data_IF_588860729012
#
_entry.id   IF_588860729012
#
_cell.length_a   1.000
_cell.length_b   1.000
_cell.length_c   1.000
_cell.angle_alpha   90.00
_cell.angle_beta   90.00
_cell.angle_gamma   90.00
#
_symmetry.space_group_name_H-M   'P 1'
#
loop_
_entity.id
_entity.type
_entity.pdbx_description
1 polymer ?
#
# COMPACT_ATOMS: atom_id res chain seq x y z
N UNK A 1 -0.23 26.22 7.46
CA UNK A 1 -0.98 25.20 6.71
C UNK A 1 -0.76 24.27 7.22
N UNK A 2 -2.11 23.35 8.05
CA UNK A 2 -1.49 21.85 7.95
C UNK A 2 -1.22 21.20 6.61
N UNK A 3 -0.35 20.29 6.83
CA UNK A 3 -0.16 19.03 5.35
C UNK A 3 -1.48 18.60 5.21
N UNK A 4 -1.50 18.40 3.83
CA UNK A 4 -2.51 17.77 4.03
C UNK A 4 -2.85 15.95 3.83
N UNK A 5 -3.97 14.98 4.38
CA UNK A 5 -3.70 14.02 4.64
C UNK A 5 -3.95 13.01 3.15
N UNK A 6 -3.05 12.03 3.16
CA UNK A 6 -3.33 11.18 1.59
C UNK A 6 -4.81 11.21 1.27
N UNK A 7 -5.71 10.65 1.88
CA UNK A 7 -7.04 11.06 1.35
C UNK A 7 -7.63 12.34 0.61
N UNK A 8 -7.04 13.24 1.64
CA UNK A 8 -7.38 14.78 0.90
C UNK A 8 -5.84 15.15 -0.13
N UNK A 9 -5.05 14.70 -0.08
CA UNK A 9 -4.44 14.75 -1.52
C UNK A 9 -4.84 13.42 -2.49
N UNK A 10 -4.96 12.58 -2.17
CA UNK A 10 -5.85 11.46 -3.40
C UNK A 10 -7.18 12.41 -3.98
N UNK A 11 -8.28 12.93 -3.19
CA UNK A 11 -9.51 13.50 -3.37
C UNK A 11 -9.04 14.79 -4.21
N UNK A 12 -7.85 15.21 -4.29
CA UNK A 12 -7.82 16.45 -5.01
C UNK A 12 -7.03 15.77 -6.11
N UNK A 13 -6.54 15.00 -6.34
CA UNK A 13 -5.67 14.29 -7.28
C UNK A 13 -4.44 15.18 -7.93
N UNK A 14 -3.61 15.00 -6.71
CA UNK A 14 -2.28 15.85 -6.19
C UNK A 14 -1.19 14.94 -7.50
N UNK A 15 -0.59 15.62 -8.08
CA UNK A 15 0.84 14.66 -8.75
C UNK A 15 1.25 13.90 -7.68
N UNK A 16 1.87 12.60 -8.30
CA UNK A 16 2.46 11.73 -7.39
C UNK A 16 3.74 12.33 -8.05
N UNK A 17 5.12 12.15 -7.08
CA UNK A 17 6.33 12.04 -7.47
C UNK A 17 7.08 11.03 -7.96
N UNK A 18 7.20 9.62 -7.20
CA UNK A 18 7.70 8.93 -7.44
C UNK A 18 6.89 7.64 -7.61
N UNK A 19 5.98 6.97 -8.05
CA UNK A 19 4.85 6.20 -8.09
C UNK A 19 4.42 6.21 -9.61
N UNK A 20 4.79 5.75 -10.73
CA UNK A 20 3.75 5.49 -11.97
C UNK A 20 2.57 5.19 -11.77
N UNK A 21 1.65 5.66 -12.99
CA UNK A 21 0.57 5.28 -13.28
C UNK A 21 0.18 4.08 -13.12
N UNK A 22 0.35 2.77 -13.83
CA UNK A 22 0.71 1.35 -13.70
C UNK A 22 0.65 0.89 -12.39
N UNK A 23 1.58 1.39 -11.63
CA UNK A 23 2.06 0.97 -10.26
C UNK A 23 1.00 1.43 -9.46
N UNK A 24 0.93 2.63 -9.36
CA UNK A 24 -0.43 2.96 -8.63
C UNK A 24 -2.09 2.29 -9.13
N UNK A 25 -2.54 1.79 -10.36
CA UNK A 25 -3.78 0.99 -10.36
C UNK A 25 -3.60 0.02 -10.10
N UNK A 26 -2.21 -0.57 -9.81
CA UNK A 26 -1.90 -2.01 -9.01
C UNK A 26 -2.27 -1.99 -7.66
N UNK A 27 -1.39 -1.34 -7.30
CA UNK A 27 -1.39 -0.94 -5.50
C UNK A 27 -3.11 -0.53 -4.98
N UNK A 28 -3.79 0.19 -5.24
CA UNK A 28 -5.10 0.48 -4.73
C UNK A 28 -5.69 -0.46 -5.15
N UNK A 29 -5.55 -1.22 -6.69
CA UNK A 29 -6.59 -2.43 -6.27
C UNK A 29 -5.90 -3.53 -5.66
N UNK A 30 -5.12 -4.18 -5.39
CA UNK A 30 -4.45 -5.18 -4.21
C UNK A 30 -4.68 -4.64 -2.74
N UNK A 31 -4.32 -2.80 -2.58
CA UNK A 31 -4.54 -2.60 -1.16
C UNK A 31 -5.91 -2.63 -0.77
N UNK A 32 -6.89 -1.95 -1.78
CA UNK A 32 -8.00 -2.25 -1.69
C UNK A 32 -8.41 -4.00 -1.45
N UNK A 33 -7.90 -4.89 -1.56
CA UNK A 33 -8.56 -6.31 -1.53
C UNK A 33 -7.82 -6.85 -0.29
N UNK A 34 -6.73 -6.27 -0.09
CA UNK A 34 -6.21 -6.33 1.03
C UNK A 34 -6.69 -5.43 2.90
N UNK A 35 -7.28 -4.47 2.18
CA UNK A 35 -7.57 -3.60 3.84
C UNK A 35 -9.03 -2.86 3.07
N UNK A 36 -9.66 -3.44 2.47
CA UNK A 36 -11.31 -2.12 2.56
C UNK A 36 -11.22 -1.37 2.89
N UNK A 37 -11.11 0.15 2.01
CA UNK A 37 -11.35 1.53 2.47
C UNK A 37 -9.70 2.19 2.23
N UNK A 38 -8.65 1.22 2.03
CA UNK A 38 -7.60 1.68 1.59
C UNK A 38 -7.30 2.40 0.33
N UNK A 39 -7.97 2.68 -0.91
CA UNK A 39 -8.18 3.36 -1.90
C UNK A 39 -8.25 5.02 -1.66
N UNK A 40 -9.73 4.55 -0.69
CA UNK A 40 -10.47 5.83 -0.10
C UNK A 40 -9.20 6.86 0.81
N UNK A 41 -8.81 5.40 1.58
CA UNK A 41 -7.54 6.76 2.39
C UNK A 41 -6.67 7.13 2.21
N UNK A 42 -6.41 6.92 0.41
CA UNK A 42 -4.88 7.46 -0.18
C UNK A 42 -3.78 6.58 -0.05
N UNK A 43 -4.08 5.08 0.12
CA UNK A 43 -2.81 4.43 0.18
C UNK A 43 -1.62 4.85 -1.20
N UNK A 44 -2.24 5.26 -2.21
CA UNK A 44 -1.75 5.49 -3.25
C UNK A 44 -0.29 7.18 -3.05
N UNK A 45 -0.90 7.90 -2.57
CA UNK A 45 -0.52 9.40 -2.36
C UNK A 45 0.20 9.20 -0.89
N UNK A 46 -0.42 8.31 0.85
CA UNK A 46 0.71 8.01 1.11
C UNK A 46 2.09 6.94 0.76
N UNK A 47 1.91 5.71 0.31
CA UNK A 47 3.20 5.26 -0.74
C UNK A 47 4.03 6.12 -1.20
N UNK A 48 3.77 7.13 -1.90
CA UNK A 48 4.12 7.75 -3.03
C UNK A 48 4.78 8.99 -1.84
N UNK A 49 4.58 9.61 -1.28
CA UNK A 49 4.98 10.27 0.48
C UNK A 49 6.56 9.72 0.96
N UNK A 50 5.82 8.71 1.38
CA UNK A 50 7.00 8.08 2.14
C UNK A 50 8.31 7.64 1.37
N UNK A 51 7.73 7.02 0.01
CA UNK A 51 9.25 6.97 -1.14
C UNK A 51 9.69 8.28 -1.10
N UNK A 52 9.51 8.83 -0.90
CA UNK A 52 9.56 10.66 -1.26
C UNK A 52 10.35 11.14 -0.45
N UNK A 53 10.24 10.57 1.18
CA UNK A 53 10.78 11.02 2.40
C UNK A 53 12.43 10.83 2.74
N UNK A 54 12.83 11.36 3.41
CA UNK A 54 13.96 10.81 4.16
C UNK A 54 14.15 9.45 4.64
N UNK A 55 15.09 8.99 4.80
CA UNK A 55 15.82 7.82 5.66
C UNK A 55 14.96 7.42 6.80
N UNK A 56 15.19 8.93 7.81
CA UNK A 56 14.52 9.13 8.92
C UNK A 56 12.72 9.40 9.02
N UNK A 57 12.37 10.04 8.13
CA UNK A 57 11.21 10.75 8.28
C UNK A 57 9.98 9.55 7.73
N UNK A 58 10.37 8.33 6.92
CA UNK A 58 9.91 7.15 6.10
C UNK A 58 8.86 6.86 7.41
N UNK A 59 7.51 6.28 7.01
CA UNK A 59 7.18 5.54 8.17
C UNK A 59 6.84 4.09 7.47
N UNK A 60 6.96 3.41 6.18
CA UNK A 60 6.77 2.52 5.37
C UNK A 60 7.38 1.06 6.08
N UNK A 61 6.35 0.28 6.41
CA UNK A 61 6.69 -1.12 6.98
C UNK A 61 8.37 -1.65 7.30
N UNK A 62 8.68 -1.59 5.68
CA UNK A 62 10.29 -2.23 5.27
C UNK A 62 11.20 -1.54 5.98
N UNK A 63 11.10 0.04 6.40
CA UNK A 63 11.84 0.36 7.37
C UNK A 63 12.18 -0.01 8.93
N UNK A 64 11.09 -0.82 9.53
CA UNK A 64 10.95 -1.48 10.71
C UNK A 64 11.62 -2.82 10.50
N UNK A 65 11.84 -3.42 9.00
CA UNK A 65 12.07 -4.74 8.89
C UNK A 65 13.63 -4.66 8.75
N UNK A 66 14.33 -3.60 9.07
CA UNK A 66 15.13 -3.01 8.70
C UNK A 66 16.15 -2.99 7.04
N UNK A 67 14.83 -3.06 6.34
CA UNK A 67 15.35 -2.72 4.40
C UNK A 67 15.83 -0.77 4.46
N UNK A 68 16.97 -1.01 3.80
CA UNK A 68 17.17 0.11 3.58
C UNK A 68 16.57 1.41 2.73
N UNK A 69 16.46 2.76 2.66
CA UNK A 69 15.94 3.43 2.20
C UNK A 69 15.78 3.43 0.52
N UNK A 70 17.22 3.31 0.04
CA UNK A 70 17.55 3.11 -0.98
C UNK A 70 17.07 1.64 -1.75
N UNK A 71 16.49 0.86 -1.03
CA UNK A 71 16.03 -0.74 -1.18
C UNK A 71 14.33 -0.57 -1.50
N UNK A 72 13.76 0.55 -0.83
CA UNK A 72 12.25 0.47 -0.78
C UNK A 72 12.05 0.84 -1.82
N UNK A 73 11.52 1.52 -2.72
CA UNK A 73 11.07 1.80 -4.35
C UNK A 73 11.50 0.58 -5.28
N UNK A 74 12.81 0.09 -5.59
CA UNK A 74 13.19 -1.30 -6.22
C UNK A 74 12.25 -2.06 -5.48
N UNK A 75 11.49 -2.65 -4.21
CA UNK A 75 11.06 -3.36 -3.77
C UNK A 75 9.71 -3.07 -4.16
N UNK A 76 8.92 -2.11 -3.75
CA UNK A 76 7.51 -2.00 -3.99
C UNK A 76 6.94 -2.14 -5.73
N UNK A 77 8.48 -1.50 -7.08
CA UNK A 77 7.72 -1.39 -8.13
C UNK A 77 8.38 -3.17 -8.51
N UNK A 78 9.35 -3.94 -8.11
CA UNK A 78 9.11 -5.15 -8.40
C UNK A 78 7.79 -6.02 -7.55
N UNK A 79 7.22 -5.51 -6.55
CA UNK A 79 6.61 -6.30 -5.97
C UNK A 79 5.01 -5.82 -7.05
N UNK A 80 4.72 -4.71 -7.39
CA UNK A 80 3.85 -4.33 -7.79
C UNK A 80 3.50 -4.47 -9.87
N UNK A 81 4.79 -4.68 -9.83
CA UNK A 81 5.30 -5.23 -11.37
C UNK A 81 4.83 -6.70 -11.21
N UNK A 82 5.05 -7.66 -10.78
CA UNK A 82 5.02 -9.30 -10.80
C UNK A 82 3.50 -9.64 -10.11
N UNK A 83 2.79 -8.32 -9.19
CA UNK A 83 1.52 -8.65 -9.14
C UNK A 83 0.66 -8.60 -10.32
N UNK A 84 1.07 -7.74 -11.30
CA UNK A 84 0.29 -7.28 -11.93
C UNK A 84 0.44 -8.50 -13.21
N UNK A 85 1.57 -8.47 -13.48
CA UNK A 85 2.10 -9.86 -14.21
C UNK A 85 1.61 -11.44 -13.71
N UNK A 86 1.72 -11.86 -12.49
CA UNK A 86 0.88 -12.80 -12.00
C UNK A 86 -0.79 -13.07 -12.01
N UNK A 87 -1.07 -11.68 -11.87
CA UNK A 87 -3.14 -11.23 -12.09
C UNK A 87 -2.68 -11.77 -14.30
N UNK A 88 -1.97 -10.74 -14.84
CA UNK A 88 -2.46 -11.49 -16.47
C UNK A 88 -2.13 -12.65 -16.53
N UNK A 89 -0.81 -13.26 -16.07
CA UNK A 89 -0.70 -14.65 -16.77
C UNK A 89 -2.14 -15.80 -15.94
N UNK A 90 -2.57 -15.31 -15.04
CA UNK A 90 -3.74 -16.78 -14.58
C UNK A 90 -5.13 -16.46 -14.60
N UNK A 91 -5.27 -15.15 -14.90
CA UNK A 91 -6.50 -14.87 -15.16
C UNK A 91 -6.94 -13.88 -16.61
N UNK A 92 -5.70 -13.78 -16.95
CA UNK A 92 -5.73 -13.02 -18.49
C UNK A 92 -6.27 -11.25 -18.82
N UNK A 93 -6.28 -10.80 -17.12
CA UNK A 93 -6.66 -9.35 -16.67
C UNK A 93 -5.49 -8.72 -16.27
N UNK A 94 -5.60 -7.24 -16.00
CA UNK A 94 -4.92 -6.71 -15.30
C UNK A 94 -5.15 -6.50 -13.83
N UNK A 95 -4.64 -6.10 -12.50
CA UNK A 95 -5.24 -6.24 -11.13
C UNK A 95 -6.56 -5.99 -10.91
N UNK A 96 -7.10 -4.44 -11.61
CA UNK A 96 -7.60 -3.31 -11.53
C UNK A 96 -9.50 -3.97 -12.53
N UNK A 97 -9.06 -4.83 -12.96
CA UNK A 97 -9.93 -5.69 -13.90
C UNK A 97 -10.50 -6.66 -13.20
N UNK A 98 -9.82 -7.37 -12.30
CA UNK A 98 -10.33 -8.74 -11.63
C UNK A 98 -11.86 -8.29 -11.22
N UNK A 99 -12.47 -9.74 -10.78
CA UNK A 99 -13.99 -9.58 -9.49
C UNK A 99 -13.05 -9.90 -8.54
N UNK A 100 -13.84 -9.50 -7.56
CA UNK A 100 -13.61 -9.87 -6.25
C UNK A 100 -12.89 -11.31 -5.92
N UNK A 101 -14.06 -12.92 -6.51
CA UNK A 101 -13.33 -14.10 -6.69
C UNK A 101 -11.88 -14.15 -6.83
N UNK A 102 -11.47 -13.56 -8.14
CA UNK A 102 -10.19 -13.52 -8.33
C UNK A 102 -9.22 -12.80 -8.05
N UNK A 103 -9.73 -11.26 -7.27
CA UNK A 103 -8.42 -10.64 -6.93
C UNK A 103 -8.58 -11.64 -5.12
N UNK A 104 -9.16 -11.75 -4.32
CA UNK A 104 -9.15 -13.25 -3.58
C UNK A 104 -8.21 -14.15 -3.63
N UNK A 105 -8.58 -14.99 -4.62
CA UNK A 105 -7.76 -16.31 -5.40
C UNK A 105 -5.94 -15.53 -5.28
N UNK A 106 -5.78 -14.33 -6.30
CA UNK A 106 -4.51 -13.71 -6.27
C UNK A 106 -4.27 -13.49 -4.95
N UNK A 107 -4.51 -12.84 -4.19
CA UNK A 107 -4.46 -12.47 -2.66
C UNK A 107 -3.91 -13.90 -1.64
N UNK A 108 -4.78 -14.78 -2.08
CA UNK A 108 -4.56 -15.91 -1.38
C UNK A 108 -2.95 -16.79 -1.80
N UNK A 109 -2.96 -16.88 -3.27
CA UNK A 109 -1.54 -17.25 -3.93
C UNK A 109 -0.31 -16.41 -3.11
N UNK A 110 -0.43 -15.07 -3.24
CA UNK A 110 0.19 -13.78 -2.61
C UNK A 110 0.79 -14.37 -1.20
N UNK A 111 -0.15 -14.75 -0.38
CA UNK A 111 0.20 -15.07 1.12
C UNK A 111 0.79 -16.26 1.34
N UNK A 112 0.29 -17.29 0.15
CA UNK A 112 0.88 -18.86 0.54
C UNK A 112 2.19 -19.35 -0.29
N UNK A 113 2.78 -18.14 -0.58
CA UNK A 113 3.89 -18.20 -2.02
C UNK A 113 3.62 -19.13 -3.32
N UNK A 114 2.59 -19.25 -3.25
CA UNK A 114 2.02 -20.21 -4.69
C UNK A 114 1.88 -19.32 -5.75
N UNK A 115 3.27 -18.60 -6.01
CA UNK A 115 3.41 -17.61 -7.07
C UNK A 115 4.46 -18.11 -8.17
N UNK A 116 4.17 -19.12 -8.97
CA UNK A 116 4.66 -19.59 -10.32
C UNK A 116 5.29 -18.50 -11.22
N UNK A 117 6.79 -17.87 -11.30
CA UNK A 117 7.28 -17.16 -12.22
C UNK A 117 6.88 -15.70 -11.88
N UNK A 118 7.37 -15.83 -10.18
CA UNK A 118 7.34 -14.61 -9.84
C UNK A 118 8.88 -14.57 -9.48
N UNK A 119 9.22 -13.01 -9.42
CA UNK A 119 10.50 -12.17 -9.54
C UNK A 119 10.80 -11.12 -8.61
N UNK A 120 10.19 -10.73 -7.64
CA UNK A 120 10.20 -9.99 -6.74
C UNK A 120 10.92 -10.88 -5.53
N UNK A 121 10.90 -9.63 -4.23
CA UNK A 121 10.71 -10.71 -2.84
C UNK A 121 9.97 -11.53 -2.42
N UNK A 122 9.89 -11.88 -1.95
CA UNK A 122 9.00 -13.41 -1.42
C UNK A 122 7.73 -13.52 -1.21
N UNK A 123 6.46 -13.51 -2.01
CA UNK A 123 5.29 -12.74 -2.20
C UNK A 123 4.28 -12.68 -0.86
N UNK A 124 4.89 -13.78 0.00
CA UNK A 124 4.17 -13.37 1.52
C UNK A 124 4.96 -12.61 2.02
N UNK A 125 6.13 -12.35 1.95
CA UNK A 125 6.71 -11.28 2.76
C UNK A 125 5.69 -9.38 1.63
N UNK A 126 6.12 -9.77 0.20
CA UNK A 126 4.82 -8.83 0.06
C UNK A 126 3.84 -8.30 0.35
N UNK A 127 2.96 -9.65 0.47
CA UNK A 127 1.47 -9.45 0.94
C UNK A 127 1.38 -8.95 2.46
N UNK A 128 2.59 -9.10 3.16
CA UNK A 128 2.28 -8.59 4.43
C UNK A 128 2.87 -7.59 4.89
N UNK A 129 3.77 -6.58 3.87
CA UNK A 129 4.40 -5.14 3.69
C UNK A 129 3.23 -4.63 3.42
N UNK A 130 2.25 -4.98 2.07
CA UNK A 130 1.31 -4.31 1.05
C UNK A 130 0.52 -3.99 2.54
N UNK A 131 -0.22 -5.30 2.85
CA UNK A 131 -1.19 -5.32 4.10
C UNK A 131 -0.75 -4.04 5.47
N UNK A 132 0.19 -4.32 5.47
CA UNK A 132 0.93 -3.45 6.90
C UNK A 132 0.72 -2.05 6.47
N UNK A 133 0.76 -1.38 5.41
CA UNK A 133 1.28 -0.09 5.50
C UNK A 133 -0.33 0.23 5.16
N UNK A 134 -1.12 -0.69 4.10
CA UNK A 134 -2.55 -0.17 3.86
C UNK A 134 -3.34 -0.05 5.31
N UNK A 135 -3.20 -1.35 6.49
CA UNK A 135 -3.42 -0.91 7.71
C UNK A 135 -2.85 0.38 8.15
N UNK A 136 -2.03 0.84 8.18
CA UNK A 136 -1.25 2.34 8.86
C UNK A 136 -2.32 3.24 8.28
N UNK A 137 -2.57 3.29 7.08
CA UNK A 137 -3.32 4.62 6.24
C UNK A 137 -4.38 4.56 6.68
N UNK A 138 -5.36 3.14 6.44
CA UNK A 138 -6.80 2.67 6.98
C UNK A 138 -6.88 3.19 8.70
N UNK A 139 -6.25 2.67 9.44
CA UNK A 139 -7.03 2.67 10.75
C UNK A 139 -5.57 3.21 11.55
N UNK A 140 -4.63 3.36 11.03
CA UNK A 140 -3.64 4.09 12.35
C UNK A 140 -3.68 5.61 12.52
N UNK A 141 -4.84 6.16 11.55
CA UNK A 141 -5.53 7.60 12.06
C UNK A 141 -6.11 7.77 12.87
N UNK A 142 -6.45 9.08 13.33
CA UNK A 142 -7.43 9.27 14.47
C UNK A 142 -8.54 8.81 13.54
N UNK A 143 -8.95 9.50 12.55
CA UNK A 143 -10.25 9.25 11.83
C UNK A 143 -10.62 7.67 11.48
N UNK A 144 -9.76 6.95 11.06
CA UNK A 144 -9.34 5.43 11.08
C UNK A 144 -10.19 4.95 12.09
N UNK A 145 -9.76 4.97 13.36
CA UNK A 145 -9.60 4.40 15.06
C UNK A 145 -11.10 4.67 15.57
N UNK A 146 -11.71 6.04 15.39
CA UNK A 146 -13.08 6.06 15.19
C UNK A 146 -13.58 5.31 14.45
N UNK A 147 -13.14 5.45 12.83
CA UNK A 147 -14.52 4.23 12.17
C UNK A 147 -14.69 2.86 13.01
N UNK A 148 -13.85 2.45 13.64
CA UNK A 148 -14.17 0.99 14.40
C UNK A 148 -14.31 1.14 15.93
N UNK A 149 -14.46 2.26 16.51
CA UNK A 149 -14.99 2.42 17.85
C UNK A 149 -14.12 2.23 18.47
N UNK A 150 -12.75 2.06 18.29
CA UNK A 150 -11.61 2.25 19.28
C UNK A 150 -11.01 3.52 19.20
N UNK A 151 -10.90 3.70 20.75
CA UNK A 151 -10.58 5.23 21.48
C UNK A 151 -9.23 5.33 20.83
N UNK A 152 -8.88 6.84 19.92
CA UNK A 152 -7.81 7.15 19.48
C UNK A 152 -7.41 7.91 21.14
N UNK A 153 -6.19 7.16 21.80
CA UNK A 153 -5.48 7.61 23.12
C UNK A 153 -4.16 8.02 22.34
N UNK A 154 -3.94 9.07 21.98
CA UNK A 154 -2.59 9.85 22.10
C UNK A 154 -1.61 9.96 23.14
N UNK A 155 -1.20 9.04 23.85
CA UNK A 155 -0.39 10.27 25.07
C UNK A 155 0.71 11.17 24.84
N UNK A 156 0.66 10.99 23.44
CA UNK A 156 1.23 12.53 22.98
C UNK A 156 0.71 12.77 22.11
N UNK A 157 0.03 14.62 21.30
CA UNK A 157 -0.65 14.13 20.22
C UNK A 157 0.43 14.88 18.83
N UNK A 158 0.41 14.22 18.18
CA UNK A 158 1.28 14.67 17.22
C UNK A 158 1.10 16.15 16.22
N UNK A 159 1.84 16.68 16.26
CA UNK A 159 2.45 18.25 15.80
C UNK A 159 1.66 18.08 14.47
N UNK A 160 1.35 16.97 13.35
CA UNK A 160 1.01 17.51 12.06
C UNK A 160 -0.13 16.02 11.98
N UNK A 161 -1.59 16.24 11.35
CA UNK A 161 -1.69 15.06 11.43
C UNK A 161 -0.96 14.07 10.09
N UNK A 162 -1.60 12.89 10.09
CA UNK A 162 -1.40 11.74 9.47
C UNK A 162 -2.29 11.47 8.13
#
# INVERSE_FOLDING_TARGET
MLPLTPSQARARQLPLRVLRAAEVTTLEAVAEGLVPGATEAGISHFLDQQLAASAEDNLLMLKYLGVTAADQLPFYRGALGSIDALARQRFKAPCQALDTAQLQQLLASLAADDTPGWQAAPASFVFFVLRSDAVDVVYGTAAGSKAIDLPYMPHIEPETPW
#
